data_IF_259780687232
#
_entry.id   IF_259780687232
#
_cell.length_a   1.000
_cell.length_b   1.000
_cell.length_c   1.000
_cell.angle_alpha   90.00
_cell.angle_beta   90.00
_cell.angle_gamma   90.00
#
_symmetry.space_group_name_H-M   'P 1'
#
loop_
_entity.id
_entity.type
_entity.pdbx_description
1 polymer ?
#
# COMPACT_ATOMS: atom_id res chain seq x y z
N UNK A 1 7.13 -12.28 9.14
CA UNK A 1 6.14 -11.95 8.17
C UNK A 1 5.91 -10.47 8.36
N UNK A 2 6.18 -9.56 7.64
CA UNK A 2 5.38 -8.20 7.63
C UNK A 2 3.62 -7.96 7.93
N UNK A 3 3.62 -6.71 8.11
CA UNK A 3 2.11 -6.28 8.32
C UNK A 3 1.82 -5.27 7.95
N UNK A 4 1.27 -4.94 6.50
CA UNK A 4 1.20 -3.90 5.21
C UNK A 4 -0.16 -3.42 5.80
N UNK A 5 -0.41 -2.11 5.96
CA UNK A 5 -2.32 -1.33 5.85
C UNK A 5 -2.08 -0.68 4.77
N UNK A 6 -3.01 -0.90 4.01
CA UNK A 6 -3.66 -0.33 3.03
C UNK A 6 -4.83 1.10 3.87
N UNK A 7 -4.61 2.60 3.25
CA UNK A 7 -5.88 3.60 3.89
C UNK A 7 -5.57 3.91 2.53
N UNK A 8 -6.91 4.99 2.68
CA UNK A 8 -7.32 5.73 1.50
C UNK A 8 -9.03 5.32 1.67
N UNK A 9 -9.43 6.81 0.73
CA UNK A 9 -10.75 7.01 0.64
C UNK A 9 -11.44 5.62 -0.27
N UNK A 10 -13.26 6.05 0.01
CA UNK A 10 -13.45 4.95 -0.56
C UNK A 10 -13.53 4.88 -2.29
N UNK A 11 -13.26 3.81 -2.77
CA UNK A 11 -13.38 4.16 -4.74
C UNK A 11 -12.19 4.21 -5.52
N UNK A 12 -10.69 4.76 -4.47
CA UNK A 12 -9.32 5.13 -4.93
C UNK A 12 -9.35 3.57 -5.67
N UNK A 13 -8.99 2.66 -4.88
CA UNK A 13 -9.00 1.44 -5.85
C UNK A 13 -8.06 0.73 -5.36
N UNK A 14 -8.31 0.53 -3.48
CA UNK A 14 -7.56 -0.42 -2.63
C UNK A 14 -7.44 -1.91 -3.01
N UNK A 15 -8.77 -2.52 -3.13
CA UNK A 15 -9.27 -3.67 -3.53
C UNK A 15 -8.65 -4.03 -4.35
N UNK A 16 -8.92 -3.27 -5.79
CA UNK A 16 -8.38 -3.40 -7.06
C UNK A 16 -6.58 -3.58 -6.86
N UNK A 17 -5.77 -2.55 -6.24
CA UNK A 17 -4.54 -2.77 -6.15
C UNK A 17 -4.12 -4.17 -5.71
N UNK A 18 -5.29 -4.52 -4.34
CA UNK A 18 -4.48 -5.67 -3.85
C UNK A 18 -4.33 -7.12 -4.72
N UNK A 19 -5.86 -7.05 -5.70
CA UNK A 19 -6.42 -8.03 -6.53
C UNK A 19 -5.51 -8.32 -7.23
N UNK A 20 -5.27 -6.98 -8.18
CA UNK A 20 -3.50 -7.17 -9.47
C UNK A 20 -2.57 -6.98 -8.51
N UNK A 21 -1.95 -6.65 -7.64
CA UNK A 21 -0.86 -7.31 -6.53
C UNK A 21 -0.94 -9.01 -6.46
N UNK A 22 -1.95 -9.89 -6.75
CA UNK A 22 -2.36 -11.08 -6.25
C UNK A 22 -2.27 -11.73 -8.34
N UNK A 23 -1.97 -10.54 -9.44
CA UNK A 23 -2.21 -11.60 -10.53
C UNK A 23 -3.54 -11.66 -11.23
N UNK A 24 -4.55 -11.12 -10.53
CA UNK A 24 -5.82 -11.07 -11.22
C UNK A 24 -6.02 -9.44 -12.21
N UNK A 25 -6.61 -9.98 -12.75
CA UNK A 25 -7.01 -8.90 -14.02
C UNK A 25 -7.52 -8.00 -12.98
N UNK A 26 -7.86 -6.14 -13.81
CA UNK A 26 -9.09 -5.25 -13.62
C UNK A 26 -10.25 -5.59 -13.89
N UNK A 27 -11.14 -5.49 -12.95
CA UNK A 27 -12.48 -5.69 -13.18
C UNK A 27 -13.37 -4.02 -12.92
N UNK A 28 -14.21 -3.83 -12.92
CA UNK A 28 -14.68 -2.79 -13.58
C UNK A 28 -16.32 -3.10 -12.29
N UNK A 29 -16.31 -4.25 -11.82
CA UNK A 29 -17.09 -4.54 -10.66
C UNK A 29 -16.67 -3.71 -8.52
N UNK A 30 -17.14 -3.10 -8.59
CA UNK A 30 -17.42 -2.14 -7.05
C UNK A 30 -18.25 -2.47 -5.77
N UNK A 31 -17.57 -3.43 -5.26
CA UNK A 31 -17.89 -3.68 -4.00
C UNK A 31 -17.48 -2.77 -2.43
N UNK A 32 -18.12 -2.22 -2.05
CA UNK A 32 -17.90 -1.26 -0.82
C UNK A 32 -17.39 -2.70 0.39
N UNK A 33 -16.40 -2.07 0.58
CA UNK A 33 -15.55 -3.19 1.83
C UNK A 33 -16.46 -2.40 3.15
N UNK A 34 -16.77 -2.90 3.67
CA UNK A 34 -17.53 -2.71 5.24
C UNK A 34 -16.80 -3.20 6.37
N UNK A 35 -15.90 -4.33 6.07
CA UNK A 35 -15.04 -4.71 6.86
C UNK A 35 -13.29 -4.83 6.56
N UNK A 36 -12.51 -4.91 7.70
CA UNK A 36 -11.03 -5.34 7.37
C UNK A 36 -11.02 -6.22 6.73
N UNK A 37 -10.51 -6.13 5.15
CA UNK A 37 -9.99 -7.53 4.35
C UNK A 37 -8.93 -7.67 4.95
N UNK A 38 -8.26 -8.79 5.08
CA UNK A 38 -6.61 -9.51 5.43
C UNK A 38 -6.19 -10.63 3.57
N UNK A 39 -5.57 -9.99 3.24
CA UNK A 39 -4.40 -10.69 2.32
C UNK A 39 -2.82 -11.53 2.29
N UNK A 40 -3.06 -12.86 2.05
CA UNK A 40 -2.23 -13.42 2.54
C UNK A 40 -1.14 -12.99 1.18
N UNK A 41 0.52 -12.91 1.24
CA UNK A 41 1.26 -13.10 0.62
C UNK A 41 2.32 -13.82 1.28
N UNK A 42 3.69 -14.24 0.37
CA UNK A 42 4.86 -15.26 1.09
C UNK A 42 5.75 -14.58 2.06
N UNK A 43 5.84 -12.99 2.13
CA UNK A 43 6.45 -13.01 3.20
C UNK A 43 5.81 -11.15 4.39
N UNK A 44 4.54 -11.20 3.49
CA UNK A 44 3.31 -10.08 4.56
C UNK A 44 2.28 -10.32 4.46
N UNK A 45 1.34 -9.75 5.23
CA UNK A 45 -0.50 -9.81 5.70
C UNK A 45 -0.47 -8.21 5.22
N UNK A 46 -1.36 -8.42 4.27
CA UNK A 46 -1.84 -7.00 3.98
C UNK A 46 -3.35 -6.67 4.52
N UNK A 47 -3.62 -5.67 5.11
CA UNK A 47 -4.33 -5.49 6.22
C UNK A 47 -5.54 -4.03 5.14
N UNK A 48 -6.45 -4.61 4.61
CA UNK A 48 -7.09 -3.35 3.80
C UNK A 48 -8.48 -2.64 5.15
N UNK A 49 -8.17 -1.38 5.25
CA UNK A 49 -8.56 -0.37 5.95
C UNK A 49 -10.06 -0.29 5.00
N UNK A 50 -11.67 -0.54 5.30
CA UNK A 50 -12.56 0.51 4.55
C UNK A 50 -12.19 1.85 4.59
N UNK A 51 -12.94 2.32 3.39
CA UNK A 51 -12.64 4.06 2.93
C UNK A 51 -13.91 4.70 3.47
N UNK A 52 -14.53 4.05 4.26
CA UNK A 52 -15.77 4.87 4.92
C UNK A 52 -15.45 5.02 6.41
N UNK A 53 -15.54 6.27 7.05
CA UNK A 53 -15.10 6.65 8.19
C UNK A 53 -15.84 5.59 8.99
N UNK A 54 -17.79 5.76 9.10
CA UNK A 54 -18.56 5.04 10.08
C UNK A 54 -17.94 3.31 10.60
N UNK A 55 -16.93 2.99 9.55
CA UNK A 55 -16.89 1.76 9.23
C UNK A 55 -15.14 0.97 10.08
N UNK A 56 -14.43 2.43 10.25
CA UNK A 56 -13.29 2.43 10.71
C UNK A 56 -13.27 2.47 12.40
N UNK A 57 -14.13 1.33 12.94
CA UNK A 57 -13.80 0.95 14.24
C UNK A 57 -13.03 -0.05 14.81
N UNK A 58 -12.33 0.24 16.29
CA UNK A 58 -11.06 -0.90 16.39
C UNK A 58 -10.20 -0.74 15.81
N UNK A 59 -9.84 -0.45 14.63
CA UNK A 59 -8.52 -0.32 13.52
C UNK A 59 -7.33 0.02 14.61
N UNK A 60 -7.20 0.65 15.68
CA UNK A 60 -5.97 0.98 16.55
C UNK A 60 -4.76 -0.27 16.75
N UNK A 61 -5.73 -1.27 16.87
CA UNK A 61 -4.55 -2.58 17.20
C UNK A 61 -3.46 -3.16 15.71
N UNK A 62 -4.24 -2.85 14.61
CA UNK A 62 -3.90 -3.00 13.47
C UNK A 62 -2.56 -2.02 13.07
N UNK A 63 -3.10 -0.59 12.91
CA UNK A 63 -2.29 0.40 12.80
C UNK A 63 -0.94 0.21 13.81
N UNK A 64 -1.15 0.09 15.53
CA UNK A 64 -0.20 -0.30 15.75
C UNK A 64 0.58 -1.50 15.57
N UNK A 65 0.32 -2.88 14.83
CA UNK A 65 1.35 -3.69 14.31
C UNK A 65 1.95 -3.79 12.57
N UNK A 66 1.34 -2.28 12.37
CA UNK A 66 1.64 -2.15 11.07
C UNK A 66 3.44 -1.79 10.63
N UNK A 67 3.73 -2.44 10.19
CA UNK A 67 5.35 -1.92 9.65
C UNK A 67 5.11 -1.02 8.33
N UNK A 68 4.53 -0.96 7.61
CA UNK A 68 4.26 -0.54 6.49
C UNK A 68 2.81 0.00 6.25
N UNK A 69 2.69 1.24 5.61
CA UNK A 69 1.23 1.76 5.28
C UNK A 69 1.59 2.22 3.72
N UNK A 70 0.60 1.78 3.38
CA UNK A 70 0.52 2.30 1.42
C UNK A 70 -1.05 2.57 1.78
N UNK A 71 -0.81 4.48 1.25
CA UNK A 71 -1.89 5.16 0.89
C UNK A 71 -2.18 4.96 -0.35
N UNK A 72 -3.69 5.12 -0.93
CA UNK A 72 -3.97 5.05 -1.84
C UNK A 72 -4.89 6.21 -2.53
N UNK A 73 -4.51 7.06 -3.24
CA UNK A 73 -5.28 8.27 -3.79
C UNK A 73 -5.47 8.04 -5.08
N UNK A 74 -6.50 8.38 -5.36
CA UNK A 74 -7.03 8.75 -7.11
C UNK A 74 -6.96 9.90 -7.62
N UNK A 75 -7.30 11.21 -7.03
CA UNK A 75 -6.92 12.48 -7.31
C UNK A 75 -6.31 13.44 -6.06
N UNK A 76 -6.41 14.58 -6.37
CA UNK A 76 -5.91 15.15 -5.49
C UNK A 76 -6.59 15.87 -4.15
N UNK A 77 -7.14 14.15 -3.74
CA UNK A 77 -7.89 14.25 -2.41
C UNK A 77 -6.62 14.34 -1.24
N UNK A 78 -7.79 15.06 0.33
CA UNK A 78 -6.97 15.64 0.95
C UNK A 78 -6.67 14.61 1.81
N UNK A 79 -5.79 13.79 1.68
CA UNK A 79 -5.37 12.58 2.21
C UNK A 79 -4.13 13.02 3.75
N UNK A 80 -3.71 14.06 3.27
CA UNK A 80 -2.31 14.83 3.77
C UNK A 80 -2.76 14.48 5.17
N UNK A 81 -4.17 14.85 5.98
CA UNK A 81 -4.09 14.99 7.65
C UNK A 81 -4.10 13.54 8.42
N UNK A 82 -4.24 12.20 7.14
CA UNK A 82 -4.87 11.39 8.08
C UNK A 82 -2.95 10.72 8.22
N UNK A 83 -1.79 10.94 6.91
CA UNK A 83 -0.64 11.01 7.36
C UNK A 83 -0.12 11.45 8.28
N UNK A 84 -0.73 12.70 8.38
CA UNK A 84 0.11 13.87 9.41
C UNK A 84 -0.22 13.21 10.97
N UNK A 85 -1.62 12.61 11.43
CA UNK A 85 -2.16 12.08 12.42
C UNK A 85 -1.82 10.16 12.30
N UNK A 86 -1.62 9.90 11.85
CA UNK A 86 -0.80 8.29 11.74
C UNK A 86 0.88 7.98 11.82
N UNK A 87 1.43 9.02 11.19
CA UNK A 87 2.89 9.33 11.43
C UNK A 87 3.36 9.84 12.55
N UNK A 88 2.28 10.73 13.10
CA UNK A 88 3.28 10.95 14.50
C UNK A 88 2.68 10.09 15.76
N UNK A 89 1.84 9.32 15.69
CA UNK A 89 1.36 7.96 16.42
C UNK A 89 2.19 6.77 16.09
N UNK A 90 2.84 6.69 14.85
CA UNK A 90 3.16 5.31 14.47
C UNK A 90 4.14 5.54 13.71
N UNK A 91 5.69 5.90 14.55
CA UNK A 91 6.87 6.51 14.18
C UNK A 91 8.04 5.78 13.48
N UNK A 92 7.45 4.53 13.70
CA UNK A 92 8.48 3.34 13.23
C UNK A 92 8.07 2.86 11.59
N UNK A 93 7.01 2.94 11.26
CA UNK A 93 6.13 2.66 10.29
C UNK A 93 6.82 3.44 8.93
N UNK A 94 7.10 2.64 8.04
CA UNK A 94 7.36 2.97 6.41
C UNK A 94 6.58 3.40 5.78
N UNK A 95 6.50 4.32 4.87
CA UNK A 95 4.78 4.77 3.98
C UNK A 95 5.48 5.08 2.72
N UNK A 96 4.38 4.22 2.05
CA UNK A 96 4.22 4.41 0.64
C UNK A 96 3.07 4.72 0.14
N UNK A 97 3.36 5.86 -0.97
CA UNK A 97 2.01 6.95 -1.41
C UNK A 97 1.75 5.81 -3.01
N UNK A 98 0.68 5.52 -3.04
CA UNK A 98 0.15 5.25 -4.64
C UNK A 98 -0.80 5.67 -5.18
N UNK A 99 -0.33 6.65 -6.08
CA UNK A 99 -1.53 7.37 -7.00
C UNK A 99 -2.11 6.72 -8.21
N UNK A 100 -3.69 6.24 -8.25
CA UNK A 100 -4.41 6.01 -9.29
C UNK A 100 -4.68 6.96 -10.17
N UNK A 101 -4.70 6.78 -11.47
CA UNK A 101 -4.69 7.62 -12.42
C UNK A 101 -4.34 7.90 -13.71
N UNK A 102 -4.86 8.58 -14.71
CA UNK A 102 -4.32 8.55 -15.88
C UNK A 102 -2.81 9.08 -16.20
N UNK A 103 -2.80 10.05 -15.15
CA UNK A 103 -1.32 10.95 -14.63
C UNK A 103 -0.93 11.17 -13.41
N UNK A 104 0.34 11.19 -13.38
CA UNK A 104 0.42 11.50 -12.20
C UNK A 104 0.44 12.98 -11.22
N UNK A 105 0.47 13.17 -10.08
CA UNK A 105 -0.53 13.32 -9.42
C UNK A 105 0.88 14.90 -9.25
N UNK A 106 1.13 15.93 -9.45
CA UNK A 106 2.07 16.63 -9.00
C UNK A 106 1.92 17.48 -7.63
N UNK A 107 1.06 17.61 -7.33
CA UNK A 107 0.82 17.91 -5.50
C UNK A 107 1.35 17.06 -4.49
N UNK A 108 0.62 15.65 -5.17
CA UNK A 108 1.19 14.63 -4.51
C UNK A 108 2.76 14.14 -4.53
N UNK A 109 3.27 15.07 -5.84
CA UNK A 109 5.59 14.35 -5.55
C UNK A 109 5.64 15.56 -4.15
N UNK A 110 4.92 16.58 -4.57
CA UNK A 110 5.89 18.37 -3.78
C UNK A 110 5.40 17.46 -2.28
N UNK A 111 4.32 16.78 -1.64
CA UNK A 111 4.17 16.65 -0.63
C UNK A 111 5.28 15.49 -0.01
N UNK A 112 5.02 14.80 -1.07
CA UNK A 112 6.24 13.43 -0.81
C UNK A 112 7.94 14.02 -0.50
N UNK A 113 8.19 15.35 -0.91
CA UNK A 113 9.63 15.32 -1.31
C UNK A 113 10.00 15.91 0.45
N UNK A 114 8.64 16.23 0.95
CA UNK A 114 9.33 16.89 2.89
C UNK A 114 8.82 16.08 3.28
N UNK A 115 8.58 15.05 3.16
CA UNK A 115 8.22 13.66 3.83
C UNK A 115 8.85 12.34 4.03
N UNK A 116 9.04 11.69 4.88
CA UNK A 116 10.06 10.28 5.04
C UNK A 116 8.67 9.45 4.71
N UNK A 117 8.46 9.55 2.64
CA UNK A 117 7.58 8.73 2.09
C UNK A 117 7.97 8.14 0.96
N UNK A 118 7.72 6.89 0.41
CA UNK A 118 7.99 6.75 -1.02
C UNK A 118 6.51 6.81 -1.95
N UNK A 119 6.69 7.17 -3.14
CA UNK A 119 5.74 7.46 -4.16
C UNK A 119 5.84 6.46 -5.08
N UNK A 120 5.10 6.02 -5.14
CA UNK A 120 4.66 5.39 -6.74
C UNK A 120 3.02 5.74 -7.56
N UNK A 121 3.37 5.33 -8.90
CA UNK A 121 1.91 5.64 -9.94
C UNK A 121 1.92 4.74 -10.22
N UNK A 122 0.28 3.93 -10.32
CA UNK A 122 -0.56 3.00 -11.39
C UNK A 122 -1.71 3.97 -11.83
N UNK A 123 -1.56 2.95 -13.22
CA UNK A 123 -3.33 3.09 -13.69
C UNK A 123 -3.65 1.50 -13.37
N UNK A 124 -4.81 1.35 -12.58
CA UNK A 124 -5.52 0.33 -12.23
C UNK A 124 -6.16 -0.40 -13.58
N UNK A 125 -6.45 0.65 -14.78
CA UNK A 125 -7.27 0.06 -15.29
C UNK A 125 -6.66 -0.67 -16.50
N UNK A 126 -5.20 0.05 -16.49
CA UNK A 126 -4.50 -0.36 -17.41
C UNK A 126 -3.51 -1.78 -17.02
N UNK A 127 -3.32 -1.35 -15.78
CA UNK A 127 -2.33 -2.54 -15.12
C UNK A 127 -0.90 -1.95 -15.15
N UNK A 128 -0.85 -0.70 -15.95
CA UNK A 128 0.67 0.62 -15.69
C UNK A 128 0.83 0.46 -14.27
N UNK A 129 2.22 0.47 -13.74
CA UNK A 129 2.80 0.53 -12.53
C UNK A 129 2.60 -0.37 -11.34
N UNK A 130 1.83 -1.14 -11.37
CA UNK A 130 0.82 -2.04 -10.65
C UNK A 130 2.11 -3.11 -10.13
N UNK A 131 3.11 -4.07 -11.02
CA UNK A 131 4.25 -4.52 -10.75
C UNK A 131 5.45 -3.87 -9.70
N UNK A 132 5.24 -2.38 -10.25
CA UNK A 132 6.29 -1.73 -9.43
C UNK A 132 6.22 -0.91 -8.30
N UNK A 133 4.91 -1.17 -8.08
CA UNK A 133 4.88 -0.80 -7.06
C UNK A 133 4.62 -2.12 -6.06
N UNK A 134 4.47 -2.82 -6.53
CA UNK A 134 4.68 -4.06 -5.33
C UNK A 134 6.13 -4.64 -5.19
N UNK A 135 6.62 -3.95 -6.16
CA UNK A 135 8.24 -4.08 -5.91
C UNK A 135 8.98 -3.37 -5.17
N UNK A 136 8.31 -2.04 -4.62
CA UNK A 136 8.63 -0.50 -4.00
C UNK A 136 8.31 -1.37 -2.90
N UNK A 137 6.87 -1.58 -2.66
CA UNK A 137 6.68 -2.27 -1.39
C UNK A 137 7.12 -3.22 -0.71
N UNK A 138 7.90 -4.32 -1.52
CA UNK A 138 8.82 -5.73 -1.08
C UNK A 138 10.06 -4.81 -0.47
N UNK A 139 10.51 -3.84 -1.23
CA UNK A 139 11.96 -3.20 -0.74
C UNK A 139 11.93 -2.44 0.66
N UNK A 140 10.60 -1.66 0.97
CA UNK A 140 10.18 -1.17 1.84
C UNK A 140 10.01 -2.20 3.01
N UNK A 141 9.10 -3.45 2.90
CA UNK A 141 9.60 -4.40 3.65
C UNK A 141 10.69 -4.88 4.31
N UNK A 142 11.39 -4.93 3.61
CA UNK A 142 12.91 -5.52 3.37
C UNK A 142 13.70 -4.71 4.44
N UNK A 143 14.23 -3.33 3.93
CA UNK A 143 14.38 -2.22 4.47
C UNK A 143 14.27 -2.08 6.04
N UNK A 144 12.89 -2.27 6.18
CA UNK A 144 11.94 -2.32 7.27
C UNK A 144 13.30 -2.51 8.84
N UNK A 145 13.44 -1.67 10.08
CA UNK A 145 14.90 -1.56 10.86
C UNK A 145 14.18 -2.67 11.79
N UNK A 146 12.89 -3.57 12.40
CA UNK A 146 12.57 -4.38 13.50
C UNK A 146 12.17 -5.79 12.58
N UNK A 147 12.77 -6.03 11.38
CA UNK A 147 12.88 -7.25 10.89
C UNK A 147 13.92 -7.28 9.87
N UNK A 148 14.91 -7.88 10.03
CA UNK A 148 16.39 -8.74 9.15
C UNK A 148 15.60 -10.03 8.73
N UNK A 149 15.11 -10.12 7.28
CA UNK A 149 14.78 -11.24 6.82
C UNK A 149 16.31 -12.18 6.98
N UNK A 150 16.55 -13.62 6.97
CA UNK A 150 17.41 -14.37 7.22
C UNK A 150 17.72 -14.18 5.57
N UNK A 151 19.05 -14.04 5.45
CA UNK A 151 19.44 -14.16 4.06
C UNK A 151 19.56 -15.76 3.07
N UNK A 152 18.61 -16.58 4.11
CA UNK A 152 18.64 -17.78 3.05
C UNK A 152 17.27 -17.51 2.10
N UNK A 153 16.28 -16.47 2.74
CA UNK A 153 15.45 -16.40 2.47
C UNK A 153 15.04 -15.19 0.58
N UNK A 154 16.12 -14.51 1.19
CA UNK A 154 16.31 -13.74 -0.20
C UNK A 154 16.66 -14.71 -1.89
N UNK A 155 17.27 -15.91 -1.99
CA UNK A 155 17.07 -16.13 -3.11
C UNK A 155 15.34 -16.95 -3.65
N UNK A 156 15.01 -17.18 -2.53
CA UNK A 156 13.32 -18.03 -3.05
C UNK A 156 12.24 -16.59 -3.31
N UNK A 157 12.27 -15.38 -3.39
CA UNK A 157 11.89 -14.58 -3.36
C UNK A 157 12.33 -14.30 -5.23
N UNK A 158 13.50 -13.94 -5.10
CA UNK A 158 13.67 -13.41 -6.93
C UNK A 158 13.59 -14.65 -7.61
N UNK A 159 13.37 -15.98 -7.29
CA UNK A 159 13.08 -17.10 -8.14
C UNK A 159 11.40 -16.91 -8.19
N UNK A 160 10.61 -16.39 -7.82
CA UNK A 160 8.99 -16.17 -7.93
C UNK A 160 9.06 -14.83 -9.05
N UNK A 161 9.44 -14.17 -9.36
CA UNK A 161 9.46 -12.94 -10.14
C UNK A 161 10.38 -13.03 -10.94
N UNK A 162 10.09 -13.67 -12.08
CA UNK A 162 11.06 -13.48 -13.62
C UNK A 162 11.25 -12.12 -13.96
N UNK A 163 13.00 -11.20 -13.66
CA UNK A 163 12.78 -10.00 -14.21
C UNK A 163 12.27 -9.87 -15.67
N UNK A 164 11.16 -8.77 -15.00
CA UNK A 164 10.95 -7.92 -16.60
C UNK A 164 12.07 -6.85 -16.30
N UNK A 165 12.87 -6.94 -17.18
CA UNK A 165 13.82 -5.88 -17.86
C UNK A 165 13.47 -5.28 -19.18
#
# INVERSE_FOLDING_TARGET
MYNVTIVGHQRVGKSTLVHQWRGHEFSESYYANIFVEKTEFPTMVVSEIPGISRFINNVDHIYANTDVFVIVVREDTNMWSLYDELSLKYKDASWLLVTNGDDEFPNCRLYVQNRDMYMTHVNLKTGAGVTNSLGVLWELTRLHPKRSIPVSLVGEVYQMFPTCL
#
